data_IF_965882089156
#
_entry.id   IF_965882089156
#
_cell.length_a   1.000
_cell.length_b   1.000
_cell.length_c   1.000
_cell.angle_alpha   90.00
_cell.angle_beta   90.00
_cell.angle_gamma   90.00
#
_symmetry.space_group_name_H-M   'P 1'
#
loop_
_entity.id
_entity.type
_entity.pdbx_description
1 polymer ?
#
# COMPACT_ATOMS: atom_id res chain seq x y z
N UNK A 1 12.98 -12.01 0.90
CA UNK A 1 13.75 -11.16 1.68
C UNK A 1 12.61 -10.33 2.78
N UNK A 2 12.90 -10.32 4.01
CA UNK A 2 12.20 -10.14 5.40
C UNK A 2 12.89 -9.42 6.15
N UNK A 3 12.54 -7.86 6.13
CA UNK A 3 13.25 -7.00 7.00
C UNK A 3 14.62 -6.50 6.61
N UNK A 4 14.73 -6.54 5.94
CA UNK A 4 16.48 -6.64 5.31
C UNK A 4 17.21 -5.41 5.67
N UNK A 5 16.63 -4.23 5.32
CA UNK A 5 16.80 -2.86 5.84
C UNK A 5 15.61 -1.91 6.70
N UNK A 6 14.92 -2.69 7.14
CA UNK A 6 13.94 -2.33 8.22
C UNK A 6 14.63 -1.65 9.53
N UNK A 7 13.94 -0.39 10.00
CA UNK A 7 14.18 0.30 11.25
C UNK A 7 15.97 1.38 10.10
N UNK A 8 16.03 1.03 9.35
CA UNK A 8 17.25 1.86 8.89
C UNK A 8 16.69 3.55 8.65
N UNK A 9 17.16 4.19 9.55
CA UNK A 9 16.25 5.86 9.67
C UNK A 9 16.97 6.57 8.78
N UNK A 10 18.17 6.45 8.48
CA UNK A 10 19.20 6.61 7.92
C UNK A 10 19.45 6.92 6.70
N UNK A 11 18.56 5.62 6.05
CA UNK A 11 18.37 5.33 4.72
C UNK A 11 17.71 5.92 3.59
N UNK A 12 17.68 6.99 3.01
CA UNK A 12 16.76 8.04 2.41
C UNK A 12 16.14 7.73 1.08
N UNK A 13 17.59 7.09 0.40
CA UNK A 13 17.51 6.43 -0.67
C UNK A 13 17.83 5.07 -1.00
N UNK A 14 17.41 4.15 -2.35
CA UNK A 14 18.23 2.81 -2.85
C UNK A 14 18.08 2.72 -4.26
N UNK A 15 19.28 2.42 -4.63
CA UNK A 15 19.59 2.22 -6.11
C UNK A 15 18.21 1.15 -6.52
N UNK A 16 17.24 1.74 -7.65
CA UNK A 16 16.74 1.67 -8.69
C UNK A 16 16.38 -0.23 -9.03
N UNK A 17 18.06 -0.31 -8.86
CA UNK A 17 18.49 -1.76 -9.49
C UNK A 17 18.85 -2.76 -8.36
N UNK A 18 18.50 -2.14 -7.04
CA UNK A 18 19.12 -3.21 -6.21
C UNK A 18 18.57 -4.32 -5.78
N UNK A 19 17.53 -4.58 -5.89
CA UNK A 19 16.56 -6.45 -6.21
C UNK A 19 17.21 -6.77 -7.50
N UNK A 20 17.45 -5.94 -8.80
CA UNK A 20 17.55 -6.60 -10.14
C UNK A 20 18.33 -8.34 -10.38
N UNK A 21 19.34 -8.58 -9.32
CA UNK A 21 19.95 -9.74 -8.90
C UNK A 21 18.79 -11.04 -8.07
N UNK A 22 18.10 -10.39 -7.53
CA UNK A 22 17.02 -10.95 -7.12
C UNK A 22 15.90 -11.79 -7.47
N UNK A 23 15.85 -12.57 -9.08
CA UNK A 23 15.03 -12.72 -9.90
C UNK A 23 13.84 -13.56 -9.12
N UNK A 24 14.55 -14.53 -8.34
CA UNK A 24 13.37 -15.58 -7.80
C UNK A 24 13.27 -15.14 -6.81
N UNK A 25 13.27 -13.45 -6.13
CA UNK A 25 12.73 -13.39 -5.19
C UNK A 25 10.90 -13.76 -5.07
N UNK A 26 10.21 -14.16 -4.06
CA UNK A 26 8.90 -14.04 -3.83
C UNK A 26 8.62 -13.03 -2.42
N UNK A 27 9.26 -13.14 -1.89
CA UNK A 27 8.55 -11.80 -0.44
C UNK A 27 9.67 -10.83 -0.37
N UNK A 28 8.96 -9.70 -0.19
CA UNK A 28 10.19 -8.42 0.42
C UNK A 28 9.05 -7.88 1.83
N UNK A 29 8.72 -8.39 2.58
CA UNK A 29 7.44 -8.73 3.75
C UNK A 29 8.89 -7.53 5.13
N UNK A 30 8.22 -6.64 4.58
CA UNK A 30 9.10 -5.72 5.67
C UNK A 30 10.39 -4.81 5.33
N UNK A 31 10.52 -5.00 3.76
CA UNK A 31 12.23 -5.06 3.46
C UNK A 31 12.86 -3.60 3.79
N UNK A 32 11.77 -2.78 3.66
CA UNK A 32 11.98 -1.16 4.30
C UNK A 32 11.16 -0.69 5.48
N UNK A 33 10.43 -1.33 5.77
CA UNK A 33 9.92 -1.33 7.37
C UNK A 33 10.75 0.17 8.38
N UNK A 34 9.74 1.57 8.51
CA UNK A 34 10.68 1.97 9.53
C UNK A 34 11.94 2.65 9.02
N UNK A 35 12.42 2.64 7.82
CA UNK A 35 13.30 3.21 7.25
C UNK A 35 12.76 4.83 6.61
N UNK A 36 14.30 5.49 6.73
CA UNK A 36 13.94 7.21 6.56
C UNK A 36 13.59 7.28 5.06
N UNK A 37 13.34 6.10 4.30
CA UNK A 37 13.01 6.69 2.74
C UNK A 37 11.82 7.88 2.72
N UNK A 38 12.90 8.64 1.70
CA UNK A 38 12.03 9.75 1.06
C UNK A 38 11.23 9.14 -0.05
N UNK A 39 11.84 9.01 -1.01
CA UNK A 39 11.09 8.65 -2.39
C UNK A 39 11.48 6.96 -2.63
N UNK A 40 11.04 6.17 -3.98
CA UNK A 40 11.28 4.93 -4.38
C UNK A 40 10.58 4.98 -5.82
N UNK A 41 12.03 4.24 -7.01
CA UNK A 41 12.07 4.19 -8.21
C UNK A 41 10.66 3.17 -8.44
N UNK A 42 10.50 3.41 -9.78
CA UNK A 42 9.06 2.76 -10.04
C UNK A 42 9.59 1.09 -10.95
N UNK A 43 11.30 1.24 -10.82
CA UNK A 43 12.10 0.39 -11.31
C UNK A 43 12.73 -0.43 -10.18
N UNK A 44 12.26 -0.64 -9.19
CA UNK A 44 12.53 -0.73 -7.89
C UNK A 44 12.37 -2.28 -7.64
N UNK A 45 11.48 -2.80 -8.10
CA UNK A 45 11.14 -4.39 -8.09
C UNK A 45 10.37 -5.01 -9.27
N UNK A 46 11.04 -4.14 -11.14
CA UNK A 46 10.75 -4.16 -12.22
C UNK A 46 11.22 -5.85 -12.42
N UNK A 47 12.45 -6.29 -11.90
CA UNK A 47 13.07 -7.70 -12.21
C UNK A 47 12.42 -8.74 -11.42
N UNK A 48 11.81 -8.40 -10.14
CA UNK A 48 10.71 -9.50 -9.11
C UNK A 48 9.82 -10.25 -9.92
N UNK A 49 9.61 -10.44 -10.92
CA UNK A 49 8.80 -10.68 -11.86
C UNK A 49 7.73 -12.23 -11.05
N UNK A 50 8.45 -12.96 -9.89
CA UNK A 50 8.20 -14.36 -9.07
C UNK A 50 7.45 -13.35 -7.56
N UNK A 51 7.48 -11.78 -7.66
CA UNK A 51 7.38 -11.56 -6.10
C UNK A 51 5.82 -11.91 -5.91
N UNK A 52 5.27 -12.20 -4.72
CA UNK A 52 3.73 -12.75 -3.95
C UNK A 52 3.67 -11.75 -2.80
N UNK A 53 4.58 -11.43 -2.26
CA UNK A 53 4.40 -10.94 -0.81
C UNK A 53 4.98 -9.38 -0.30
N UNK A 54 4.63 -8.60 -0.69
CA UNK A 54 4.81 -6.71 0.09
C UNK A 54 4.49 -6.87 1.28
N UNK A 55 3.78 -7.73 1.92
CA UNK A 55 3.21 -6.91 3.49
C UNK A 55 4.71 -6.16 4.42
N UNK A 56 4.16 -4.97 4.68
CA UNK A 56 4.76 -4.14 5.29
C UNK A 56 6.04 -3.78 4.70
N UNK A 57 6.22 -3.95 3.79
CA UNK A 57 7.34 -3.54 2.73
C UNK A 57 7.89 -1.73 2.86
N UNK A 58 7.37 -1.41 3.19
CA UNK A 58 7.31 0.40 3.52
C UNK A 58 6.42 0.64 5.14
N UNK A 59 5.95 -0.21 5.92
CA UNK A 59 5.35 0.39 6.48
C UNK A 59 5.68 1.22 7.85
N UNK A 60 5.43 2.38 8.05
CA UNK A 60 5.90 3.13 9.07
C UNK A 60 7.32 4.44 8.61
N UNK A 61 7.48 4.22 7.39
CA UNK A 61 8.43 5.10 6.82
C UNK A 61 7.74 6.41 6.58
N UNK A 62 8.23 7.01 7.50
CA UNK A 62 7.36 8.41 8.21
C UNK A 62 8.13 9.71 7.13
N UNK A 63 9.05 9.49 6.16
CA UNK A 63 9.58 10.57 5.23
C UNK A 63 9.08 9.84 3.53
N UNK A 64 8.29 9.02 3.47
CA UNK A 64 7.97 8.83 2.80
C UNK A 64 6.47 8.76 2.16
N UNK A 65 6.49 10.64 1.49
CA UNK A 65 5.20 11.48 1.25
C UNK A 65 4.54 10.60 -0.14
N UNK A 66 4.83 10.29 -1.16
CA UNK A 66 4.82 9.57 -2.46
C UNK A 66 5.13 8.45 -3.31
N UNK A 67 4.68 7.60 -3.87
CA UNK A 67 5.24 6.46 -4.85
C UNK A 67 4.36 6.49 -5.92
N UNK A 68 5.42 5.62 -6.65
CA UNK A 68 5.35 5.96 -8.22
C UNK A 68 3.90 5.17 -8.83
N UNK A 69 3.19 5.52 -9.86
CA UNK A 69 1.97 4.77 -10.17
C UNK A 69 2.41 3.56 -10.55
N UNK A 70 3.47 3.34 -11.84
CA UNK A 70 3.91 1.73 -11.84
C UNK A 70 4.75 1.10 -10.71
N UNK A 71 5.02 1.47 -9.77
CA UNK A 71 5.63 0.46 -8.37
C UNK A 71 5.97 -1.10 -8.63
N UNK A 72 4.31 -1.57 -8.60
CA UNK A 72 4.00 -2.85 -8.66
C UNK A 72 3.78 -3.48 -10.43
N UNK A 73 4.04 -2.70 -11.54
CA UNK A 73 3.73 -2.70 -12.76
C UNK A 73 4.12 -3.94 -13.24
N UNK A 74 5.37 -4.79 -13.06
CA UNK A 74 5.14 -5.89 -13.65
C UNK A 74 5.33 -7.49 -12.67
N UNK A 75 4.60 -6.81 -10.92
CA UNK A 75 4.90 -8.22 -10.18
C UNK A 75 3.13 -8.60 -10.67
N UNK A 76 3.05 -9.36 -11.79
CA UNK A 76 1.81 -9.75 -11.98
C UNK A 76 1.01 -11.24 -10.65
N UNK A 77 2.41 -11.73 -10.12
CA UNK A 77 2.43 -12.45 -9.12
C UNK A 77 1.72 -12.08 -7.49
N UNK A 78 2.39 -10.64 -7.40
CA UNK A 78 1.93 -10.35 -6.62
C UNK A 78 0.12 -10.15 -5.53
N UNK A 79 0.26 -10.43 -4.41
CA UNK A 79 -1.31 -10.46 -4.23
C UNK A 79 -2.02 -10.63 -2.51
N UNK A 80 -0.02 -9.74 -1.62
CA UNK A 80 -0.04 -10.00 -0.36
C UNK A 80 0.40 -8.37 -0.18
N UNK A 81 -0.08 -7.41 0.36
CA UNK A 81 -0.02 -6.35 0.30
C UNK A 81 -0.81 -6.11 1.85
N UNK A 82 -0.92 -6.74 2.89
CA UNK A 82 -1.39 -6.07 4.06
C UNK A 82 -0.63 -5.37 4.48
N UNK A 83 -0.62 -4.28 5.27
CA UNK A 83 0.02 -2.89 5.96
C UNK A 83 1.23 -2.94 5.33
N UNK A 84 1.63 -2.32 3.72
CA UNK A 84 2.65 -2.41 2.93
C UNK A 84 2.69 -0.73 2.94
N UNK A 85 2.20 -0.11 3.07
CA UNK A 85 1.73 1.86 3.15
C UNK A 85 1.69 2.20 4.49
N UNK A 86 0.91 1.67 5.80
CA UNK A 86 0.67 1.59 6.74
C UNK A 86 1.69 2.29 7.62
N UNK A 87 0.92 3.24 8.43
CA UNK A 87 1.56 4.59 8.79
C UNK A 87 2.71 5.14 8.24
N UNK A 88 2.80 5.41 7.31
CA UNK A 88 3.90 6.13 6.20
C UNK A 88 3.31 7.30 6.29
N UNK A 89 4.31 8.49 5.54
CA UNK A 89 3.42 9.77 5.41
C UNK A 89 3.06 9.99 3.96
N UNK A 90 2.56 8.84 3.18
CA UNK A 90 1.27 9.14 2.12
C UNK A 90 0.63 9.97 2.00
N UNK A 91 0.79 10.95 1.36
CA UNK A 91 -0.26 11.86 1.41
C UNK A 91 -1.38 11.84 0.47
N UNK A 92 -1.02 11.02 -1.06
CA UNK A 92 -2.09 10.58 -2.14
C UNK A 92 -0.84 9.43 -2.46
N UNK A 93 -2.10 8.48 -3.24
CA UNK A 93 -2.35 7.12 -3.47
C UNK A 93 -2.47 6.95 -5.23
N UNK A 94 -1.35 6.49 -5.81
CA UNK A 94 -1.95 6.23 -7.38
C UNK A 94 -2.70 5.27 -8.05
N UNK A 95 -3.97 5.78 -9.04
CA UNK A 95 -4.91 5.15 -9.70
C UNK A 95 -4.38 3.91 -9.61
N UNK A 96 -3.46 3.57 -10.36
CA UNK A 96 -2.67 2.33 -11.30
C UNK A 96 -1.87 1.39 -10.68
N UNK A 97 -1.59 1.81 -9.13
CA UNK A 97 -0.73 1.27 -8.87
C UNK A 97 -1.04 -0.51 -8.26
N UNK A 98 -1.95 -1.13 -8.49
CA UNK A 98 -2.37 -1.91 -8.31
C UNK A 98 -3.23 -3.28 -9.84
N UNK A 99 -2.94 -1.90 -10.79
CA UNK A 99 -3.89 -2.20 -11.88
C UNK A 99 -2.78 -3.82 -12.74
N UNK A 100 -2.31 -4.29 -12.52
CA UNK A 100 -1.68 -5.15 -12.74
C UNK A 100 -1.37 -6.67 -12.22
N UNK A 101 -1.36 -6.51 -10.58
CA UNK A 101 -1.11 -7.22 -9.45
C UNK A 101 -2.15 -8.38 -9.79
N UNK A 102 -2.28 -9.65 -9.23
CA UNK A 102 -2.57 -11.13 -8.76
C UNK A 102 -4.03 -10.56 -8.70
N UNK A 103 -5.30 -11.49 -9.42
CA UNK A 103 -6.81 -11.01 -8.60
C UNK A 103 -6.40 -12.10 -7.03
N UNK A 104 -7.55 -11.74 -6.51
CA UNK A 104 -8.08 -12.50 -5.12
C UNK A 104 -6.45 -12.02 -4.25
N UNK A 105 -5.89 -10.99 -4.30
CA UNK A 105 -5.24 -10.86 -3.21
C UNK A 105 -5.42 -9.67 -1.75
N UNK A 106 -4.71 -9.63 -1.06
CA UNK A 106 -4.98 -9.09 0.29
C UNK A 106 -4.87 -7.87 0.50
N UNK A 107 -4.99 -7.15 0.85
CA UNK A 107 -4.81 -5.60 1.36
C UNK A 107 -5.08 -5.21 2.78
N UNK A 108 -5.23 -5.79 3.98
CA UNK A 108 -5.94 -5.64 5.00
C UNK A 108 -4.41 -4.54 5.57
N UNK A 109 -5.40 -3.36 5.53
CA UNK A 109 -4.14 -1.97 6.93
C UNK A 109 -3.31 -1.36 5.56
N UNK A 110 -3.48 -1.49 4.11
CA UNK A 110 -2.42 -1.51 3.00
C UNK A 110 -1.90 0.03 3.57
N UNK A 111 -3.09 1.12 3.50
CA UNK A 111 -2.86 2.59 3.74
C UNK A 111 -3.09 2.59 5.52
N UNK A 112 -3.32 2.26 5.96
CA UNK A 112 -3.81 2.62 7.12
C UNK A 112 -3.12 3.42 8.04
N UNK A 113 -3.52 4.24 8.70
CA UNK A 113 -2.72 5.48 9.66
C UNK A 113 -2.07 5.99 8.65
N UNK A 114 -2.09 6.60 7.72
CA UNK A 114 -1.52 7.29 6.68
C UNK A 114 -2.32 8.73 6.18
N UNK A 115 -1.59 9.39 5.80
CA UNK A 115 -1.96 11.13 5.55
C UNK A 115 -3.04 11.21 3.83
N UNK A 116 -3.47 9.83 3.42
CA UNK A 116 -4.31 9.75 2.29
C UNK A 116 -5.47 10.38 2.60
N UNK A 117 -5.97 11.55 1.68
CA UNK A 117 -7.36 11.80 1.79
C UNK A 117 -8.35 11.35 0.70
N UNK A 118 -8.01 11.40 -0.29
CA UNK A 118 -8.78 10.57 -1.49
C UNK A 118 -8.34 9.40 -1.75
N UNK A 119 -9.27 8.65 -2.33
CA UNK A 119 -8.81 7.41 -3.03
C UNK A 119 -9.11 6.93 -4.35
N UNK A 120 -7.91 7.06 -5.22
CA UNK A 120 -8.54 7.23 -7.07
C UNK A 120 -9.18 6.09 -7.34
N UNK A 121 -10.17 6.73 -8.23
CA UNK A 121 -11.06 5.79 -9.08
C UNK A 121 -10.10 4.90 -9.49
N UNK A 122 -10.22 3.56 -10.02
CA UNK A 122 -9.88 2.64 -10.50
C UNK A 122 -8.45 2.03 -9.82
N UNK A 123 -8.39 2.44 -8.77
CA UNK A 123 -7.49 1.58 -7.61
C UNK A 123 -7.25 0.29 -6.92
N UNK A 124 -8.49 -0.24 -7.27
CA UNK A 124 -9.49 -1.39 -7.14
C UNK A 124 -9.78 -2.35 -8.33
N UNK A 125 -9.65 -1.64 -9.83
CA UNK A 125 -10.65 -2.09 -10.72
C UNK A 125 -10.24 -3.33 -11.35
N UNK A 126 -8.92 -4.17 -11.18
CA UNK A 126 -8.63 -5.25 -11.75
C UNK A 126 -8.65 -6.16 -10.90
N UNK A 127 -8.40 -6.16 -9.34
CA UNK A 127 -7.63 -6.68 -8.31
C UNK A 127 -8.83 -7.64 -7.62
N UNK A 128 -10.46 -7.56 -7.77
CA UNK A 128 -11.01 -8.55 -6.54
C UNK A 128 -10.68 -8.70 -5.54
N UNK A 129 -10.28 -8.09 -4.77
CA UNK A 129 -9.95 -8.34 -3.36
C UNK A 129 -10.63 -8.95 -2.56
N UNK A 130 -9.97 -10.18 -1.89
CA UNK A 130 -10.80 -11.18 -0.97
C UNK A 130 -10.57 -10.68 0.51
N UNK A 131 -9.57 -9.56 1.19
CA UNK A 131 -9.88 -9.02 2.10
C UNK A 131 -9.29 -7.48 2.23
N UNK A 132 -9.79 -6.81 2.00
CA UNK A 132 -9.68 -5.28 2.86
C UNK A 132 -9.58 -4.42 4.08
N UNK A 133 -9.91 -4.96 4.86
CA UNK A 133 -9.82 -4.76 6.24
C UNK A 133 -9.43 -3.46 6.49
N UNK A 134 -9.91 -2.94 7.45
CA UNK A 134 -8.73 -1.44 8.18
C UNK A 134 -8.18 -0.79 6.51
N UNK A 135 -8.38 -1.66 5.30
CA UNK A 135 -7.41 -0.67 4.15
C UNK A 135 -7.00 0.68 4.20
N UNK A 136 -7.95 1.44 4.79
CA UNK A 136 -7.70 3.05 4.98
C UNK A 136 -8.32 3.24 6.26
N UNK A 137 -8.05 2.56 7.09
CA UNK A 137 -8.01 2.83 8.59
C UNK A 137 -6.86 4.10 9.00
N UNK A 138 -7.83 5.35 9.50
CA UNK A 138 -7.55 6.46 9.76
C UNK A 138 -6.75 6.14 11.29
N UNK A 139 -5.81 7.17 11.42
CA UNK A 139 -5.01 7.58 12.45
C UNK A 139 -5.48 7.54 13.66
N UNK A 140 -5.72 6.98 14.67
CA UNK A 140 -6.23 7.44 15.97
C UNK A 140 -6.22 8.52 16.56
N UNK A 141 -7.64 8.92 16.77
CA UNK A 141 -7.61 10.19 17.48
C UNK A 141 -6.66 10.21 18.78
N UNK A 142 -6.27 11.09 19.48
CA UNK A 142 -5.58 11.72 20.53
C UNK A 142 -6.54 12.23 21.09
N UNK A 143 -7.20 11.92 22.43
CA UNK A 143 -8.24 12.13 22.68
C UNK A 143 -8.66 13.53 22.95
N UNK A 144 -7.31 14.04 22.90
CA UNK A 144 -7.65 15.61 23.85
C UNK A 144 -7.31 17.04 22.56
N UNK A 145 -7.40 16.44 21.10
CA UNK A 145 -7.40 17.17 19.82
C UNK A 145 -8.73 17.44 19.70
N UNK A 146 -10.03 18.56 19.67
CA UNK A 146 -11.22 18.70 19.21
C UNK A 146 -11.11 18.94 17.37
N UNK A 147 -9.87 19.47 17.34
CA UNK A 147 -9.89 20.49 16.20
C UNK A 147 -9.07 19.33 14.84
N UNK A 148 -8.13 18.08 15.11
CA UNK A 148 -7.84 17.62 14.56
C UNK A 148 -8.78 16.35 13.69
N UNK A 149 -9.41 16.49 13.02
CA UNK A 149 -10.40 15.29 12.63
C UNK A 149 -9.92 15.11 11.34
N UNK A 150 -8.95 14.16 11.60
CA UNK A 150 -8.66 13.64 9.88
C UNK A 150 -9.68 12.77 9.45
N UNK A 151 -10.12 13.05 8.45
CA UNK A 151 -11.37 13.05 8.27
C UNK A 151 -10.87 11.41 7.33
N UNK A 152 -12.15 10.38 7.35
CA UNK A 152 -11.80 9.52 6.65
C UNK A 152 -11.59 9.68 4.99
N UNK A 153 -10.75 9.42 4.78
CA UNK A 153 -10.52 9.26 3.29
C UNK A 153 -11.58 9.33 2.22
N UNK A 154 -12.17 10.10 1.08
CA UNK A 154 -13.01 10.16 -0.01
C UNK A 154 -12.79 9.00 -0.62
N UNK A 155 -14.18 8.20 -0.50
CA UNK A 155 -14.04 6.88 -1.78
C UNK A 155 -14.73 7.00 -3.28
N UNK A 156 -13.85 6.82 -4.19
CA UNK A 156 -14.81 6.87 -5.21
C UNK A 156 -15.80 5.74 -5.40
N UNK A 157 -16.60 6.22 -5.92
CA UNK A 157 -18.02 4.74 -6.34
C UNK A 157 -17.52 3.58 -6.94
N UNK A 158 -16.43 3.60 -7.93
CA UNK A 158 -16.12 2.76 -8.67
C UNK A 158 -14.79 1.58 -7.18
N UNK A 159 -14.57 2.14 -6.40
CA UNK A 159 -13.93 1.77 -5.09
C UNK A 159 -14.75 0.71 -4.74
N UNK A 160 -16.19 1.42 -4.16
CA UNK A 160 -17.24 0.47 -3.65
C UNK A 160 -17.06 -0.57 -4.36
N UNK A 161 -18.15 -0.36 -5.51
CA UNK A 161 -17.86 -1.48 -6.62
C UNK A 161 -17.09 -2.59 -6.38
N UNK A 162 -16.03 -1.98 -6.95
CA UNK A 162 -14.29 -3.42 -6.81
C UNK A 162 -14.68 -3.75 -5.80
N UNK A 163 -15.10 -3.59 -4.53
CA UNK A 163 -14.69 -3.92 -3.16
C UNK A 163 -16.00 -4.43 -3.49
N UNK A 164 -17.07 -4.29 -3.44
CA UNK A 164 -18.57 -5.22 -2.88
C UNK A 164 -18.61 -6.47 -4.15
N UNK A 165 -17.75 -6.51 -5.09
CA UNK A 165 -18.13 -7.79 -5.58
C UNK A 165 -16.98 -9.17 -5.32
N UNK A 166 -16.11 -9.04 -4.16
CA UNK A 166 -15.31 -9.48 -3.58
C UNK A 166 -15.74 -10.28 -1.91
N UNK A 167 -16.32 -8.61 -1.52
CA UNK A 167 -16.77 -9.37 0.22
C UNK A 167 -18.07 -10.06 0.06
N UNK A 168 -19.13 -9.83 -0.90
CA UNK A 168 -20.20 -10.49 -0.76
C UNK A 168 -21.12 -9.33 0.80
N UNK A 169 -20.68 -8.13 1.01
CA UNK A 169 -21.33 -7.83 2.03
C UNK A 169 -22.54 -6.76 1.47
N UNK A 170 -23.84 -6.61 1.54
CA UNK A 170 -24.54 -5.95 1.05
C UNK A 170 -24.42 -4.71 2.36
N UNK A 171 -24.21 -3.43 1.18
CA UNK A 171 -23.55 -2.19 1.48
C UNK A 171 -24.36 -1.20 2.27
N UNK A 172 -24.69 -1.35 3.74
CA UNK A 172 -25.15 -0.55 4.55
C UNK A 172 -24.22 0.43 4.78
N UNK A 173 -24.70 1.86 4.18
CA UNK A 173 -23.87 2.70 4.21
C UNK A 173 -23.22 2.52 5.84
N UNK A 174 -21.47 2.76 5.51
CA UNK A 174 -20.89 2.61 6.38
C UNK A 174 -21.45 4.19 7.62
N UNK A 175 -21.82 5.05 8.26
CA UNK A 175 -22.06 5.72 8.90
C UNK A 175 -20.75 5.66 10.06
N UNK A 176 -19.66 6.84 9.17
CA UNK A 176 -18.64 6.64 10.13
C UNK A 176 -18.58 7.86 11.28
#
# INVERSE_FOLDING_TARGET
LSGTFAGLTALTEVPESLFFPLIYARTFTGVFALSGLTHVSRQLFTANLQAEDFSEAFMGCKSLHSIPAGLFSTNTHARIFDRTFAESALGEVPAELFSNVAKRGSFVETFARTQVKHVPEGLMTDTEPVNIDGMFEPAERLPHDPMNIKAAPVFSQDFFDATRLATGVPTKRARF
#
